data_IF_897819334830
#
_entry.id   IF_897819334830
#
_cell.length_a   1.000
_cell.length_b   1.000
_cell.length_c   1.000
_cell.angle_alpha   90.00
_cell.angle_beta   90.00
_cell.angle_gamma   90.00
#
_symmetry.space_group_name_H-M   'P 1'
#
loop_
_entity.id
_entity.type
_entity.pdbx_description
1 polymer ?
2 non-polymer ?
#
# COMPACT_ATOMS: atom_id res chain seq x y z
N UNK A 13 23.89 7.99 -20.30
CA UNK A 13 22.79 7.39 -19.56
C UNK A 13 23.29 6.27 -18.66
N UNK A 14 24.16 5.43 -19.23
CA UNK A 14 24.71 4.26 -18.52
C UNK A 14 25.37 4.68 -17.21
N UNK A 15 26.16 5.74 -17.24
CA UNK A 15 26.83 6.29 -16.07
C UNK A 15 26.23 7.63 -15.68
N UNK A 16 25.20 8.08 -16.39
CA UNK A 16 24.56 9.36 -16.16
C UNK A 16 23.32 9.30 -15.32
N UNK A 17 22.49 8.27 -15.51
CA UNK A 17 21.28 8.10 -14.70
C UNK A 17 21.23 6.76 -13.99
N UNK A 18 21.41 5.64 -14.70
CA UNK A 18 21.28 4.30 -14.11
C UNK A 18 22.16 4.16 -12.86
N UNK A 19 23.48 4.31 -13.02
CA UNK A 19 24.41 4.11 -11.91
C UNK A 19 24.15 5.10 -10.77
N UNK A 20 24.10 6.44 -10.98
CA UNK A 20 23.79 7.34 -9.86
C UNK A 20 22.51 6.97 -9.11
N UNK A 21 21.41 6.70 -9.82
CA UNK A 21 20.14 6.37 -9.19
C UNK A 21 20.25 5.09 -8.37
N UNK A 22 20.82 4.04 -8.99
CA UNK A 22 21.04 2.77 -8.31
C UNK A 22 21.87 2.97 -7.04
N UNK A 23 22.93 3.77 -7.13
CA UNK A 23 23.74 4.08 -5.95
C UNK A 23 22.89 4.77 -4.89
N UNK A 24 22.16 5.82 -5.29
CA UNK A 24 21.32 6.60 -4.38
C UNK A 24 20.38 5.70 -3.59
N UNK A 25 19.70 4.80 -4.29
CA UNK A 25 18.72 3.94 -3.63
C UNK A 25 19.37 2.84 -2.81
N UNK A 26 20.33 2.11 -3.40
CA UNK A 26 20.95 0.98 -2.72
C UNK A 26 21.76 1.41 -1.50
N UNK A 27 22.35 2.60 -1.56
CA UNK A 27 23.20 3.18 -0.52
C UNK A 27 22.48 3.26 0.82
N UNK A 28 21.42 4.07 0.90
CA UNK A 28 20.73 4.30 2.16
C UNK A 28 20.08 3.01 2.68
N UNK A 29 19.33 2.32 1.82
CA UNK A 29 18.58 1.13 2.23
C UNK A 29 19.48 -0.01 2.69
N UNK A 30 20.78 0.03 2.36
CA UNK A 30 21.71 -1.05 2.68
C UNK A 30 21.69 -1.37 4.17
N UNK A 31 21.74 -0.34 5.01
CA UNK A 31 21.78 -0.54 6.46
C UNK A 31 20.52 -1.25 6.92
N UNK A 32 19.36 -0.80 6.42
CA UNK A 32 18.07 -1.40 6.76
C UNK A 32 18.06 -2.89 6.42
N UNK A 33 18.52 -3.23 5.20
CA UNK A 33 18.60 -4.62 4.78
C UNK A 33 19.51 -5.40 5.73
N UNK A 34 20.62 -4.77 6.12
CA UNK A 34 21.59 -5.41 7.01
C UNK A 34 20.93 -5.78 8.33
N UNK A 35 20.14 -4.85 8.89
CA UNK A 35 19.50 -5.12 10.18
C UNK A 35 18.43 -6.18 10.02
N UNK A 36 17.70 -6.18 8.89
CA UNK A 36 16.71 -7.23 8.63
C UNK A 36 17.37 -8.61 8.61
N UNK A 37 18.49 -8.72 7.88
CA UNK A 37 19.22 -9.99 7.83
C UNK A 37 19.77 -10.37 9.20
N UNK A 38 20.29 -9.40 9.95
CA UNK A 38 20.81 -9.65 11.29
C UNK A 38 19.70 -10.19 12.18
N UNK A 39 18.56 -9.50 12.21
CA UNK A 39 17.38 -9.95 12.94
C UNK A 39 17.02 -11.38 12.56
N UNK A 40 17.12 -11.71 11.26
CA UNK A 40 16.75 -13.04 10.79
C UNK A 40 17.69 -14.10 11.36
N UNK A 41 18.98 -13.79 11.37
CA UNK A 41 19.97 -14.73 11.90
C UNK A 41 19.84 -14.85 13.42
N UNK A 42 19.53 -13.74 14.08
CA UNK A 42 19.40 -13.76 15.53
C UNK A 42 18.14 -14.48 15.98
N UNK A 43 17.07 -14.43 15.19
CA UNK A 43 15.82 -15.09 15.57
C UNK A 43 15.81 -16.58 15.33
N UNK A 44 16.82 -17.12 14.68
CA UNK A 44 16.93 -18.57 14.48
C UNK A 44 17.79 -19.23 15.53
N UNK A 45 18.27 -18.47 16.52
CA UNK A 45 19.21 -18.99 17.50
C UNK A 45 18.52 -19.64 18.70
N UNK A 46 17.18 -19.70 18.71
CA UNK A 46 16.50 -20.28 19.84
C UNK A 46 16.48 -19.42 21.08
N UNK A 47 16.56 -18.11 20.93
CA UNK A 47 16.45 -17.22 22.07
C UNK A 47 15.03 -17.20 22.62
N UNK A 48 14.83 -16.77 23.86
CA UNK A 48 13.48 -16.60 24.40
C UNK A 48 12.69 -15.59 23.59
N UNK A 49 11.37 -15.72 23.64
CA UNK A 49 10.49 -14.79 22.92
C UNK A 49 10.74 -13.35 23.36
N UNK A 50 10.91 -13.14 24.67
CA UNK A 50 11.18 -11.81 25.21
C UNK A 50 12.39 -11.19 24.54
N UNK A 51 13.46 -11.98 24.42
CA UNK A 51 14.71 -11.50 23.83
C UNK A 51 14.51 -11.15 22.36
N UNK A 52 13.73 -11.97 21.63
CA UNK A 52 13.47 -11.70 20.22
C UNK A 52 12.73 -10.38 20.02
N UNK A 53 11.65 -10.18 20.79
CA UNK A 53 10.91 -8.93 20.72
C UNK A 53 11.78 -7.75 21.11
N UNK A 54 12.55 -7.87 22.21
CA UNK A 54 13.38 -6.75 22.65
C UNK A 54 14.43 -6.43 21.59
N UNK A 55 15.00 -7.46 20.97
CA UNK A 55 16.04 -7.25 19.97
C UNK A 55 15.47 -6.49 18.79
N UNK A 56 14.27 -6.88 18.33
CA UNK A 56 13.72 -6.17 17.18
C UNK A 56 13.34 -4.74 17.59
N UNK A 57 13.00 -4.51 18.87
CA UNK A 57 12.73 -3.14 19.32
C UNK A 57 13.96 -2.28 19.15
N UNK A 58 15.10 -2.75 19.69
CA UNK A 58 16.37 -2.04 19.53
C UNK A 58 16.73 -1.84 18.06
N UNK A 59 16.48 -2.85 17.23
CA UNK A 59 16.73 -2.70 15.80
C UNK A 59 15.82 -1.68 15.14
N UNK A 60 14.56 -1.63 15.58
CA UNK A 60 13.64 -0.63 15.06
C UNK A 60 14.03 0.77 15.47
N UNK A 61 14.50 0.93 16.71
CA UNK A 61 15.04 2.23 17.14
C UNK A 61 16.22 2.64 16.29
N UNK A 62 17.14 1.71 16.02
CA UNK A 62 18.31 2.08 15.24
C UNK A 62 17.96 2.39 13.79
N UNK A 63 17.02 1.65 13.20
CA UNK A 63 16.58 1.93 11.84
C UNK A 63 15.84 3.26 11.74
N UNK A 64 14.97 3.53 12.72
CA UNK A 64 14.25 4.81 12.72
C UNK A 64 15.21 5.97 12.92
N UNK A 65 16.23 5.79 13.76
CA UNK A 65 17.23 6.83 13.91
C UNK A 65 18.01 7.02 12.62
N UNK A 66 18.32 5.92 11.92
CA UNK A 66 19.11 6.03 10.69
C UNK A 66 18.35 6.75 9.60
N UNK A 67 17.04 6.53 9.51
CA UNK A 67 16.30 7.16 8.43
C UNK A 67 15.76 8.54 8.79
N UNK A 68 15.46 8.81 10.05
CA UNK A 68 14.81 10.06 10.40
C UNK A 68 15.58 10.91 11.41
N UNK A 69 16.86 10.61 11.67
CA UNK A 69 17.72 11.35 12.61
C UNK A 69 17.06 11.50 13.97
N UNK A 70 17.14 12.70 14.55
CA UNK A 70 16.59 12.91 15.89
C UNK A 70 15.07 12.93 15.88
N UNK A 71 14.46 13.20 14.74
CA UNK A 71 13.02 13.33 14.60
C UNK A 71 12.25 12.01 14.72
N UNK A 72 12.85 10.88 15.10
CA UNK A 72 12.14 9.62 15.30
C UNK A 72 11.20 9.65 16.50
N UNK A 73 11.26 10.73 17.30
CA UNK A 73 10.46 10.87 18.51
C UNK A 73 8.98 10.77 18.20
N UNK A 74 8.54 11.21 17.03
CA UNK A 74 7.11 11.19 16.72
C UNK A 74 6.61 9.74 16.64
N UNK A 75 7.37 8.88 15.96
CA UNK A 75 7.02 7.46 15.88
C UNK A 75 7.10 6.84 17.28
N UNK A 76 8.13 7.20 18.05
CA UNK A 76 8.28 6.68 19.41
C UNK A 76 7.07 7.07 20.25
N UNK A 77 6.67 8.35 20.15
CA UNK A 77 5.50 8.88 20.82
C UNK A 77 4.29 8.04 20.48
N UNK A 78 4.05 7.80 19.18
CA UNK A 78 2.89 7.04 18.76
C UNK A 78 2.92 5.63 19.34
N UNK A 79 4.09 4.98 19.28
CA UNK A 79 4.22 3.61 19.77
C UNK A 79 3.83 3.52 21.24
N UNK A 80 4.44 4.37 22.07
CA UNK A 80 4.14 4.39 23.49
C UNK A 80 2.69 4.76 23.73
N UNK A 81 2.17 5.74 22.98
CA UNK A 81 0.79 6.20 23.16
C UNK A 81 -0.19 5.08 22.87
N UNK A 82 0.05 4.32 21.78
CA UNK A 82 -0.84 3.23 21.41
C UNK A 82 -0.80 2.14 22.44
N UNK A 83 0.40 1.79 22.95
CA UNK A 83 0.43 0.80 24.02
C UNK A 83 -0.31 1.30 25.24
N UNK A 84 -0.10 2.57 25.61
CA UNK A 84 -0.74 3.15 26.78
C UNK A 84 -2.26 3.02 26.68
N UNK A 85 -2.80 3.40 25.51
CA UNK A 85 -4.25 3.33 25.27
C UNK A 85 -4.71 1.88 25.33
N UNK A 86 -3.98 0.98 24.67
CA UNK A 86 -4.35 -0.43 24.66
C UNK A 86 -4.36 -1.01 26.07
N UNK A 87 -3.36 -0.65 26.88
CA UNK A 87 -3.26 -1.11 28.25
C UNK A 87 -4.45 -0.61 29.07
N UNK A 88 -4.77 0.68 28.92
CA UNK A 88 -5.89 1.25 29.69
C UNK A 88 -7.21 0.55 29.38
N UNK A 89 -7.36 0.01 28.17
CA UNK A 89 -8.59 -0.64 27.75
C UNK A 89 -8.37 -2.13 27.50
N UNK A 90 -7.42 -2.74 28.23
CA UNK A 90 -7.05 -4.14 28.02
C UNK A 90 -8.17 -5.13 28.34
N UNK A 91 -9.21 -4.69 29.04
CA UNK A 91 -10.32 -5.57 29.39
C UNK A 91 -11.55 -5.28 28.55
N UNK A 92 -11.56 -4.15 27.86
CA UNK A 92 -12.70 -3.72 27.06
C UNK A 92 -12.77 -4.55 25.79
N UNK A 93 -13.99 -4.83 25.33
CA UNK A 93 -14.20 -5.52 24.07
C UNK A 93 -14.20 -4.59 22.88
N UNK A 94 -13.87 -3.32 23.08
CA UNK A 94 -13.81 -2.30 22.03
C UNK A 94 -12.42 -1.71 21.94
N UNK A 95 -11.39 -2.58 22.00
CA UNK A 95 -10.00 -2.14 21.92
C UNK A 95 -9.66 -1.49 20.58
N UNK A 96 -10.17 -2.05 19.49
CA UNK A 96 -9.93 -1.45 18.18
C UNK A 96 -10.55 -0.08 18.04
N UNK A 97 -11.69 0.15 18.66
CA UNK A 97 -12.33 1.46 18.61
C UNK A 97 -11.45 2.50 19.29
N UNK A 98 -10.97 2.20 20.50
CA UNK A 98 -10.14 3.14 21.24
C UNK A 98 -8.81 3.38 20.53
N UNK A 99 -8.19 2.33 20.00
CA UNK A 99 -6.93 2.51 19.29
C UNK A 99 -7.12 3.30 18.00
N UNK A 100 -8.24 3.07 17.29
CA UNK A 100 -8.52 3.84 16.09
C UNK A 100 -8.78 5.30 16.41
N UNK A 101 -9.47 5.57 17.53
CA UNK A 101 -9.70 6.95 17.94
C UNK A 101 -8.38 7.63 18.29
N UNK A 102 -7.49 6.93 18.99
CA UNK A 102 -6.22 7.55 19.38
C UNK A 102 -5.31 7.76 18.17
N UNK A 103 -5.39 6.86 17.18
CA UNK A 103 -4.66 7.05 15.94
C UNK A 103 -5.22 8.24 15.19
N UNK A 104 -6.56 8.36 15.14
CA UNK A 104 -7.22 9.52 14.52
C UNK A 104 -6.69 10.80 15.13
N UNK A 105 -6.68 10.88 16.47
CA UNK A 105 -6.23 12.09 17.17
C UNK A 105 -4.80 12.42 16.79
N UNK A 106 -3.90 11.43 16.91
CA UNK A 106 -2.48 11.67 16.66
C UNK A 106 -2.26 12.14 15.22
N UNK A 107 -2.88 11.45 14.25
CA UNK A 107 -2.70 11.79 12.85
C UNK A 107 -3.23 13.20 12.58
N UNK A 108 -4.42 13.52 13.12
CA UNK A 108 -5.00 14.84 12.90
C UNK A 108 -4.10 15.93 13.46
N UNK A 109 -3.52 15.67 14.64
CA UNK A 109 -2.64 16.65 15.28
C UNK A 109 -1.41 16.89 14.40
N UNK A 110 -0.85 15.81 13.84
CA UNK A 110 0.27 15.97 12.94
C UNK A 110 -0.08 16.71 11.66
N UNK A 111 -1.25 16.42 11.08
CA UNK A 111 -1.72 17.12 9.88
C UNK A 111 -2.03 18.59 10.15
N UNK A 112 -2.34 18.94 11.40
CA UNK A 112 -2.60 20.32 11.79
C UNK A 112 -1.36 21.21 11.73
N UNK A 113 -0.21 20.65 11.35
CA UNK A 113 1.08 21.32 11.15
C UNK A 113 1.76 21.70 12.46
N UNK A 114 1.38 21.06 13.57
CA UNK A 114 2.06 21.28 14.84
C UNK A 114 3.54 20.91 14.73
N UNK A 115 3.85 19.94 13.88
CA UNK A 115 5.21 19.49 13.62
C UNK A 115 5.61 20.01 12.24
N UNK A 116 6.93 20.20 12.05
CA UNK A 116 7.49 20.68 10.79
C UNK A 116 7.03 19.83 9.62
N UNK A 117 6.64 20.50 8.52
CA UNK A 117 6.12 19.80 7.34
C UNK A 117 7.14 18.83 6.74
N UNK A 118 8.41 19.27 6.62
CA UNK A 118 9.45 18.42 6.06
C UNK A 118 9.66 17.20 6.95
N UNK A 119 9.79 17.42 8.25
CA UNK A 119 9.99 16.33 9.20
C UNK A 119 8.81 15.38 9.19
N UNK A 120 7.58 15.93 9.23
CA UNK A 120 6.38 15.10 9.28
C UNK A 120 6.27 14.23 8.03
N UNK A 121 6.41 14.86 6.85
CA UNK A 121 6.29 14.12 5.59
C UNK A 121 7.39 13.08 5.46
N UNK A 122 8.58 13.40 5.96
CA UNK A 122 9.73 12.50 5.91
C UNK A 122 9.41 11.10 6.43
N UNK A 123 8.58 11.00 7.47
CA UNK A 123 8.28 9.72 8.10
C UNK A 123 6.78 9.41 8.13
N UNK A 124 6.08 9.78 7.07
CA UNK A 124 4.67 9.43 6.95
C UNK A 124 4.50 7.92 6.81
N UNK A 125 5.40 7.28 6.05
CA UNK A 125 5.33 5.85 5.85
C UNK A 125 5.51 5.03 7.12
N UNK A 126 6.62 5.27 7.84
CA UNK A 126 6.87 4.56 9.10
C UNK A 126 5.74 4.77 10.12
N UNK A 127 5.28 6.01 10.26
CA UNK A 127 4.17 6.30 11.16
C UNK A 127 2.89 5.63 10.69
N UNK A 128 2.66 5.60 9.38
CA UNK A 128 1.50 4.91 8.82
C UNK A 128 1.53 3.43 9.16
N UNK A 129 2.69 2.80 9.02
CA UNK A 129 2.79 1.37 9.30
C UNK A 129 2.59 1.09 10.78
N UNK A 130 3.15 1.95 11.65
CA UNK A 130 2.96 1.80 13.09
C UNK A 130 1.49 1.96 13.47
N UNK A 131 0.82 2.97 12.90
CA UNK A 131 -0.60 3.19 13.17
C UNK A 131 -1.45 2.03 12.68
N UNK A 132 -1.15 1.52 11.49
CA UNK A 132 -1.89 0.39 10.95
C UNK A 132 -1.70 -0.85 11.81
N UNK A 133 -0.48 -1.09 12.28
CA UNK A 133 -0.20 -2.23 13.15
C UNK A 133 -0.95 -2.11 14.47
N UNK A 134 -0.98 -0.92 15.07
CA UNK A 134 -1.66 -0.76 16.35
C UNK A 134 -3.17 -0.95 16.20
N UNK A 135 -3.76 -0.36 15.17
CA UNK A 135 -5.19 -0.50 14.94
C UNK A 135 -5.54 -1.96 14.63
N UNK A 136 -4.70 -2.63 13.84
CA UNK A 136 -4.93 -4.02 13.51
C UNK A 136 -4.86 -4.92 14.73
N UNK A 137 -3.90 -4.68 15.63
CA UNK A 137 -3.84 -5.50 16.83
C UNK A 137 -5.04 -5.26 17.73
N UNK A 138 -5.50 -4.00 17.81
CA UNK A 138 -6.71 -3.74 18.58
C UNK A 138 -7.93 -4.45 18.03
N UNK A 139 -8.11 -4.43 16.72
CA UNK A 139 -9.26 -5.10 16.13
C UNK A 139 -9.12 -6.61 16.18
N UNK A 140 -7.89 -7.14 16.12
CA UNK A 140 -7.69 -8.58 16.24
C UNK A 140 -7.99 -9.04 17.66
N UNK A 141 -7.65 -8.22 18.66
CA UNK A 141 -8.03 -8.53 20.03
C UNK A 141 -9.54 -8.44 20.22
N UNK A 142 -10.20 -7.50 19.53
CA UNK A 142 -11.66 -7.41 19.64
C UNK A 142 -12.35 -8.61 19.02
N UNK A 143 -11.92 -9.03 17.83
CA UNK A 143 -12.59 -10.13 17.16
C UNK A 143 -12.20 -11.50 17.71
N UNK A 144 -11.19 -11.58 18.56
CA UNK A 144 -10.82 -12.83 19.17
C UNK A 144 -9.77 -13.62 18.42
N UNK A 145 -9.23 -13.06 17.32
CA UNK A 145 -8.18 -13.76 16.60
C UNK A 145 -6.91 -13.85 17.45
N UNK A 146 -6.63 -12.84 18.25
CA UNK A 146 -5.56 -12.87 19.24
C UNK A 146 -6.21 -13.12 20.59
N UNK A 147 -5.78 -14.17 21.26
CA UNK A 147 -6.41 -14.62 22.50
C UNK A 147 -6.32 -13.65 23.65
N UNK A 148 -5.10 -13.30 24.04
CA UNK A 148 -4.86 -12.43 25.18
C UNK A 148 -4.20 -11.14 24.70
N UNK A 149 -4.36 -10.09 25.50
CA UNK A 149 -3.68 -8.83 25.22
C UNK A 149 -2.18 -9.03 25.36
N UNK A 150 -1.37 -8.64 24.37
CA UNK A 150 0.06 -8.92 24.43
C UNK A 150 0.77 -8.14 25.51
N UNK A 151 1.90 -8.69 25.93
CA UNK A 151 2.78 -8.03 26.88
C UNK A 151 3.40 -6.80 26.21
N UNK A 152 3.93 -5.84 27.01
CA UNK A 152 4.53 -4.65 26.40
C UNK A 152 5.64 -4.95 25.41
N UNK A 153 6.48 -5.95 25.70
CA UNK A 153 7.60 -6.25 24.82
C UNK A 153 7.11 -6.82 23.49
N UNK A 154 6.02 -7.60 23.50
CA UNK A 154 5.48 -8.13 22.26
C UNK A 154 4.85 -7.03 21.41
N UNK A 155 4.10 -6.12 22.04
CA UNK A 155 3.50 -5.02 21.28
C UNK A 155 4.56 -4.10 20.71
N UNK A 156 5.59 -3.78 21.50
CA UNK A 156 6.64 -2.89 21.02
C UNK A 156 7.47 -3.59 19.93
N UNK A 157 7.68 -4.89 20.06
CA UNK A 157 8.36 -5.63 19.01
C UNK A 157 7.53 -5.70 17.73
N UNK A 158 6.22 -5.81 17.88
CA UNK A 158 5.33 -5.79 16.71
C UNK A 158 5.37 -4.43 16.01
N UNK A 159 5.37 -3.34 16.78
CA UNK A 159 5.42 -2.02 16.15
C UNK A 159 6.79 -1.75 15.56
N UNK A 160 7.85 -2.23 16.21
CA UNK A 160 9.21 -2.03 15.74
C UNK A 160 9.79 -3.28 15.10
N UNK A 161 9.00 -4.06 14.38
CA UNK A 161 9.56 -5.16 13.62
C UNK A 161 10.44 -4.55 12.55
N UNK A 162 11.73 -4.90 12.57
CA UNK A 162 12.70 -4.17 11.78
C UNK A 162 12.55 -4.44 10.28
N UNK A 163 11.90 -5.54 9.91
CA UNK A 163 11.58 -5.73 8.52
C UNK A 163 10.38 -4.93 8.05
N UNK A 164 9.59 -4.39 8.97
CA UNK A 164 8.36 -3.68 8.61
C UNK A 164 8.24 -2.37 9.36
N UNK A 165 9.33 -1.60 9.47
CA UNK A 165 9.33 -0.37 10.24
C UNK A 165 9.40 0.87 9.35
N UNK A 166 10.33 0.90 8.39
CA UNK A 166 10.54 2.11 7.58
C UNK A 166 9.62 2.14 6.36
N UNK A 167 9.82 1.20 5.44
CA UNK A 167 8.96 1.09 4.27
C UNK A 167 8.17 -0.20 4.27
N UNK A 168 8.30 -0.98 5.34
CA UNK A 168 7.72 -2.29 5.49
C UNK A 168 6.23 -2.38 5.26
N UNK A 169 5.78 -3.50 4.72
CA UNK A 169 4.34 -3.72 4.60
C UNK A 169 3.74 -3.95 5.96
N UNK A 170 2.49 -3.53 6.12
CA UNK A 170 1.77 -3.89 7.32
C UNK A 170 1.65 -5.40 7.40
N UNK A 171 1.96 -5.96 8.55
CA UNK A 171 1.75 -7.38 8.78
C UNK A 171 0.88 -7.52 10.02
N UNK A 172 0.11 -8.60 10.07
CA UNK A 172 -0.75 -8.84 11.22
C UNK A 172 0.10 -9.26 12.41
N UNK A 173 -0.49 -9.14 13.61
CA UNK A 173 0.20 -9.57 14.81
C UNK A 173 0.52 -11.06 14.77
N UNK A 174 -0.41 -11.86 14.24
CA UNK A 174 -0.14 -13.30 14.10
C UNK A 174 0.97 -13.57 13.10
N UNK A 175 1.00 -12.81 11.99
CA UNK A 175 2.10 -12.92 11.04
C UNK A 175 3.43 -12.54 11.68
N UNK A 176 3.43 -11.49 12.52
CA UNK A 176 4.64 -11.11 13.24
C UNK A 176 5.08 -12.22 14.20
N UNK A 177 4.13 -12.81 14.92
CA UNK A 177 4.48 -13.89 15.85
C UNK A 177 5.00 -15.11 15.10
N UNK A 178 4.47 -15.38 13.91
CA UNK A 178 5.00 -16.44 13.07
C UNK A 178 6.42 -16.14 12.65
N UNK A 179 6.70 -14.88 12.31
CA UNK A 179 8.07 -14.46 12.03
C UNK A 179 8.97 -14.66 13.25
N UNK A 180 8.43 -14.38 14.44
CA UNK A 180 9.18 -14.55 15.69
C UNK A 180 9.54 -16.01 15.91
N UNK A 181 8.58 -16.91 15.67
CA UNK A 181 8.82 -18.34 15.83
C UNK A 181 9.94 -18.83 14.91
N UNK A 182 10.09 -18.20 13.75
CA UNK A 182 11.20 -18.47 12.87
C UNK A 182 10.93 -19.60 11.89
N UNK A 183 11.66 -19.57 10.78
CA UNK A 183 11.60 -20.61 9.78
C UNK A 183 13.01 -20.88 9.27
N UNK A 184 13.29 -22.12 8.88
CA UNK A 184 14.63 -22.43 8.34
C UNK A 184 14.97 -21.61 7.11
N UNK A 185 16.21 -21.11 7.09
CA UNK A 185 16.70 -20.36 5.95
C UNK A 185 16.90 -21.32 4.77
N UNK A 186 16.24 -21.04 3.66
CA UNK A 186 16.22 -21.94 2.53
C UNK A 186 16.58 -21.18 1.26
N UNK A 187 16.79 -21.96 0.19
CA UNK A 187 17.06 -21.38 -1.12
C UNK A 187 15.87 -20.57 -1.61
N UNK A 188 14.65 -21.04 -1.34
CA UNK A 188 13.44 -20.32 -1.71
C UNK A 188 13.40 -18.93 -1.08
N UNK A 189 13.77 -18.84 0.20
CA UNK A 189 13.83 -17.56 0.90
C UNK A 189 14.82 -16.62 0.23
N UNK A 190 16.03 -17.11 -0.05
CA UNK A 190 17.06 -16.28 -0.68
C UNK A 190 16.63 -15.83 -2.07
N UNK A 191 16.01 -16.73 -2.83
CA UNK A 191 15.50 -16.35 -4.14
C UNK A 191 14.44 -15.27 -4.05
N UNK A 192 13.54 -15.38 -3.07
CA UNK A 192 12.51 -14.35 -2.86
C UNK A 192 13.14 -13.00 -2.54
N UNK A 193 14.11 -12.98 -1.62
CA UNK A 193 14.77 -11.73 -1.25
C UNK A 193 15.52 -11.14 -2.44
N UNK A 194 16.29 -11.97 -3.14
CA UNK A 194 17.06 -11.50 -4.28
C UNK A 194 16.16 -10.96 -5.39
N UNK A 195 15.09 -11.69 -5.71
CA UNK A 195 14.15 -11.26 -6.73
C UNK A 195 13.50 -9.93 -6.35
N UNK A 196 13.08 -9.81 -5.09
CA UNK A 196 12.46 -8.56 -4.62
C UNK A 196 13.45 -7.40 -4.68
N UNK A 197 14.70 -7.62 -4.27
CA UNK A 197 15.71 -6.57 -4.32
C UNK A 197 16.02 -6.15 -5.76
N UNK A 198 16.20 -7.12 -6.65
CA UNK A 198 16.46 -6.82 -8.05
C UNK A 198 15.31 -6.06 -8.68
N UNK A 199 14.08 -6.49 -8.41
CA UNK A 199 12.91 -5.79 -8.94
C UNK A 199 12.79 -4.40 -8.35
N UNK A 200 13.11 -4.23 -7.05
CA UNK A 200 13.08 -2.92 -6.43
C UNK A 200 14.06 -1.97 -7.09
N UNK A 201 15.30 -2.43 -7.29
CA UNK A 201 16.30 -1.57 -7.92
C UNK A 201 15.94 -1.25 -9.36
N UNK A 202 15.39 -2.24 -10.07
CA UNK A 202 14.93 -2.02 -11.45
C UNK A 202 13.79 -1.00 -11.49
N UNK A 203 12.83 -1.11 -10.58
CA UNK A 203 11.71 -0.17 -10.56
C UNK A 203 12.19 1.24 -10.21
N UNK A 204 13.14 1.36 -9.28
CA UNK A 204 13.70 2.67 -8.95
C UNK A 204 14.41 3.29 -10.16
N UNK A 205 15.24 2.49 -10.83
CA UNK A 205 15.96 2.93 -12.03
C UNK A 205 14.97 3.36 -13.10
N UNK A 206 13.92 2.56 -13.31
CA UNK A 206 12.88 2.89 -14.28
C UNK A 206 12.17 4.17 -13.90
N UNK A 207 11.86 4.35 -12.61
CA UNK A 207 11.17 5.55 -12.14
C UNK A 207 12.01 6.80 -12.35
N UNK A 208 13.32 6.69 -12.23
CA UNK A 208 14.14 7.89 -12.35
C UNK A 208 14.61 8.13 -13.78
N UNK A 209 14.90 7.07 -14.54
CA UNK A 209 15.47 7.21 -15.87
C UNK A 209 14.47 6.86 -16.97
N UNK A 210 13.90 5.65 -16.98
CA UNK A 210 13.03 5.24 -18.08
C UNK A 210 11.73 6.03 -18.05
N UNK A 211 11.06 6.06 -16.90
CA UNK A 211 9.79 6.72 -16.70
C UNK A 211 9.66 8.16 -17.17
N UNK A 212 10.49 9.07 -16.65
CA UNK A 212 10.38 10.49 -17.04
C UNK A 212 10.69 10.75 -18.51
N UNK A 213 11.54 9.94 -19.14
CA UNK A 213 11.96 10.18 -20.51
C UNK A 213 11.32 9.21 -21.49
N UNK A 214 10.17 8.63 -21.12
CA UNK A 214 9.51 7.61 -21.94
C UNK A 214 9.12 8.15 -23.32
N UNK A 215 8.24 9.14 -23.34
CA UNK A 215 7.75 9.65 -24.62
C UNK A 215 8.72 10.49 -25.44
N UNK A 216 9.52 11.41 -24.87
CA UNK A 216 10.47 12.15 -25.73
C UNK A 216 11.47 11.26 -26.46
N UNK A 217 11.89 10.12 -25.89
CA UNK A 217 12.94 9.33 -26.52
C UNK A 217 12.47 7.92 -26.85
N UNK A 218 12.14 7.09 -25.87
CA UNK A 218 11.71 5.69 -26.08
C UNK A 218 10.59 5.51 -27.11
N UNK A 229 1.98 22.96 -27.19
CA UNK A 229 1.61 22.14 -26.05
C UNK A 229 0.16 21.66 -26.21
N UNK A 230 -0.06 20.84 -27.24
CA UNK A 230 -1.37 20.29 -27.49
C UNK A 230 -1.77 19.26 -26.45
N UNK A 231 -3.07 18.91 -26.50
CA UNK A 231 -3.67 17.96 -25.56
C UNK A 231 -2.91 16.63 -25.54
N UNK A 232 -2.46 16.17 -26.71
CA UNK A 232 -1.69 14.93 -26.78
C UNK A 232 -0.40 15.04 -25.98
N UNK A 233 0.31 16.17 -26.13
CA UNK A 233 1.54 16.41 -25.39
C UNK A 233 1.25 16.37 -23.89
N UNK A 234 0.16 17.04 -23.47
CA UNK A 234 -0.19 17.08 -22.05
C UNK A 234 -0.47 15.68 -21.53
N UNK A 235 -1.19 14.86 -22.31
CA UNK A 235 -1.48 13.50 -21.87
C UNK A 235 -0.22 12.64 -21.83
N UNK A 236 0.73 12.88 -22.74
CA UNK A 236 2.00 12.17 -22.69
C UNK A 236 2.77 12.50 -21.43
N UNK A 237 2.87 13.80 -21.11
CA UNK A 237 3.53 14.23 -19.88
C UNK A 237 2.81 13.70 -18.63
N UNK A 238 1.47 13.72 -18.65
CA UNK A 238 0.70 13.19 -17.53
C UNK A 238 0.95 11.71 -17.36
N UNK A 239 0.97 10.96 -18.46
CA UNK A 239 1.18 9.52 -18.40
C UNK A 239 2.57 9.22 -17.89
N UNK A 240 3.59 9.94 -18.37
CA UNK A 240 4.94 9.62 -17.93
C UNK A 240 5.13 10.00 -16.46
N UNK A 241 4.46 11.05 -15.99
CA UNK A 241 4.52 11.37 -14.56
C UNK A 241 3.81 10.30 -13.74
N UNK A 242 2.74 9.73 -14.29
CA UNK A 242 2.02 8.68 -13.58
C UNK A 242 2.86 7.41 -13.52
N UNK A 243 3.45 7.02 -14.65
CA UNK A 243 4.25 5.80 -14.72
C UNK A 243 5.49 5.93 -13.84
N UNK A 244 6.11 7.11 -13.80
CA UNK A 244 7.23 7.35 -12.89
C UNK A 244 6.80 7.21 -11.43
N UNK A 245 5.63 7.79 -11.07
CA UNK A 245 5.10 7.63 -9.72
C UNK A 245 4.81 6.16 -9.41
N UNK A 246 4.27 5.43 -10.40
CA UNK A 246 3.98 4.02 -10.21
C UNK A 246 5.25 3.23 -9.95
N UNK A 247 6.30 3.44 -10.76
CA UNK A 247 7.53 2.71 -10.53
C UNK A 247 8.22 3.10 -9.22
N UNK A 248 8.07 4.35 -8.77
CA UNK A 248 8.56 4.71 -7.44
C UNK A 248 7.82 3.93 -6.36
N UNK A 249 6.49 3.84 -6.49
CA UNK A 249 5.70 3.04 -5.56
C UNK A 249 6.09 1.56 -5.63
N UNK A 250 6.31 1.04 -6.84
CA UNK A 250 6.72 -0.36 -7.00
C UNK A 250 8.07 -0.59 -6.35
N UNK A 251 8.98 0.38 -6.46
CA UNK A 251 10.26 0.31 -5.76
C UNK A 251 10.03 0.15 -4.26
N UNK A 252 9.17 1.00 -3.70
CA UNK A 252 8.86 0.89 -2.27
C UNK A 252 8.22 -0.45 -1.94
N UNK A 253 7.28 -0.90 -2.78
CA UNK A 253 6.62 -2.18 -2.56
C UNK A 253 7.57 -3.37 -2.58
N UNK A 254 8.42 -3.45 -3.61
CA UNK A 254 9.37 -4.56 -3.72
C UNK A 254 10.43 -4.48 -2.65
N UNK A 255 10.86 -3.26 -2.30
CA UNK A 255 11.79 -3.10 -1.19
C UNK A 255 11.16 -3.58 0.11
N UNK A 256 9.88 -3.28 0.31
CA UNK A 256 9.17 -3.73 1.50
C UNK A 256 9.06 -5.26 1.52
N UNK A 257 8.80 -5.87 0.36
CA UNK A 257 8.82 -7.33 0.25
C UNK A 257 10.19 -7.89 0.61
N UNK A 258 11.25 -7.27 0.09
CA UNK A 258 12.61 -7.72 0.34
C UNK A 258 12.94 -7.63 1.82
N UNK A 259 12.66 -6.49 2.45
CA UNK A 259 12.98 -6.30 3.86
C UNK A 259 12.17 -7.25 4.74
N UNK A 260 10.87 -7.37 4.49
CA UNK A 260 10.03 -8.24 5.30
C UNK A 260 10.44 -9.70 5.17
N UNK A 261 10.66 -10.17 3.93
CA UNK A 261 11.11 -11.54 3.72
C UNK A 261 12.49 -11.76 4.34
N UNK A 262 13.40 -10.81 4.15
CA UNK A 262 14.75 -10.91 4.69
C UNK A 262 14.75 -10.90 6.20
N UNK A 263 13.73 -10.33 6.84
CA UNK A 263 13.64 -10.38 8.28
C UNK A 263 12.99 -11.65 8.78
N UNK A 264 12.30 -12.39 7.91
CA UNK A 264 11.69 -13.65 8.27
C UNK A 264 10.18 -13.69 8.25
N UNK A 265 9.51 -12.61 7.84
CA UNK A 265 8.06 -12.59 7.80
C UNK A 265 7.59 -12.84 6.37
N UNK A 266 6.28 -12.73 6.16
CA UNK A 266 5.74 -12.88 4.82
C UNK A 266 5.80 -14.27 4.24
N UNK A 267 5.51 -15.31 5.04
CA UNK A 267 5.48 -16.67 4.55
C UNK A 267 4.10 -17.29 4.74
N UNK A 268 3.79 -18.27 3.91
CA UNK A 268 2.53 -18.99 3.96
C UNK A 268 2.80 -20.48 4.06
N UNK A 269 2.47 -21.05 5.21
CA UNK A 269 2.65 -22.47 5.51
C UNK A 269 1.44 -23.20 4.92
N UNK A 270 1.49 -23.46 3.62
CA UNK A 270 0.37 -24.11 2.94
C UNK A 270 0.68 -25.57 2.69
N UNK A 271 -0.22 -26.45 3.17
CA UNK A 271 -0.13 -27.91 3.03
C UNK A 271 1.23 -28.42 3.47
N UNK A 272 1.68 -27.92 4.63
CA UNK A 272 2.98 -28.25 5.23
C UNK A 272 4.11 -27.98 4.24
N UNK A 273 3.95 -26.94 3.44
CA UNK A 273 4.91 -26.52 2.44
C UNK A 273 5.05 -25.01 2.54
N UNK A 274 6.24 -24.55 2.88
CA UNK A 274 6.51 -23.14 3.13
C UNK A 274 6.71 -22.36 1.83
N UNK A 275 5.94 -21.29 1.64
CA UNK A 275 6.05 -20.43 0.47
C UNK A 275 6.22 -18.98 0.91
N UNK A 276 7.40 -18.43 0.67
CA UNK A 276 7.66 -17.00 0.91
C UNK A 276 7.05 -16.24 -0.25
N UNK A 277 5.79 -15.85 -0.11
CA UNK A 277 5.06 -15.25 -1.21
C UNK A 277 4.38 -13.96 -0.80
N UNK A 278 4.98 -13.21 0.11
CA UNK A 278 4.45 -11.89 0.45
C UNK A 278 4.57 -11.00 -0.77
N UNK A 279 3.43 -10.53 -1.25
CA UNK A 279 3.38 -9.64 -2.41
C UNK A 279 2.75 -8.33 -1.97
N UNK A 280 3.49 -7.24 -2.09
CA UNK A 280 2.97 -5.93 -1.74
C UNK A 280 2.35 -5.26 -2.95
N UNK A 281 3.03 -5.29 -4.08
CA UNK A 281 2.54 -4.65 -5.29
C UNK A 281 2.65 -5.61 -6.45
N UNK A 282 1.65 -5.58 -7.34
CA UNK A 282 1.65 -6.36 -8.57
C UNK A 282 1.68 -5.38 -9.73
N UNK A 283 2.89 -5.00 -10.19
CA UNK A 283 2.99 -4.01 -11.28
C UNK A 283 2.27 -4.40 -12.55
N UNK A 284 2.29 -5.68 -12.92
CA UNK A 284 1.64 -6.12 -14.15
C UNK A 284 0.13 -5.89 -14.12
N UNK A 285 -0.48 -5.99 -12.94
CA UNK A 285 -1.91 -5.79 -12.81
C UNK A 285 -2.32 -4.32 -12.74
N UNK A 286 -1.36 -3.39 -12.67
CA UNK A 286 -1.64 -1.97 -12.70
C UNK A 286 -1.22 -1.35 -14.03
N UNK A 287 0.00 -1.67 -14.49
CA UNK A 287 0.50 -1.19 -15.77
C UNK A 287 -0.36 -1.73 -16.92
N UNK A 288 -0.69 -3.01 -16.88
CA UNK A 288 -1.64 -3.61 -17.80
C UNK A 288 -2.90 -3.94 -17.02
N UNK A 289 -3.79 -2.96 -16.80
CA UNK A 289 -4.92 -3.15 -15.89
C UNK A 289 -6.18 -3.69 -16.53
N UNK A 290 -6.84 -4.60 -15.82
CA UNK A 290 -8.17 -5.00 -16.27
C UNK A 290 -9.21 -3.99 -15.80
N UNK A 291 -9.12 -3.56 -14.54
CA UNK A 291 -10.05 -2.61 -13.97
C UNK A 291 -9.31 -1.73 -12.97
N UNK A 292 -9.93 -0.60 -12.63
CA UNK A 292 -9.34 0.29 -11.63
C UNK A 292 -9.42 -0.32 -10.24
N UNK A 293 -10.41 -1.18 -9.99
CA UNK A 293 -10.48 -1.92 -8.73
C UNK A 293 -9.24 -2.79 -8.58
N UNK A 294 -8.85 -3.47 -9.67
CA UNK A 294 -7.63 -4.26 -9.67
C UNK A 294 -6.41 -3.38 -9.43
N UNK A 295 -6.40 -2.18 -10.02
CA UNK A 295 -5.30 -1.24 -9.83
C UNK A 295 -5.15 -0.88 -8.36
N UNK A 296 -6.26 -0.50 -7.72
CA UNK A 296 -6.25 -0.11 -6.31
C UNK A 296 -5.81 -1.27 -5.43
N UNK A 297 -6.35 -2.46 -5.68
CA UNK A 297 -5.99 -3.63 -4.90
C UNK A 297 -4.52 -3.99 -5.07
N UNK A 298 -4.05 -4.06 -6.32
CA UNK A 298 -2.68 -4.45 -6.62
C UNK A 298 -1.68 -3.38 -6.25
N UNK A 299 -2.14 -2.14 -6.03
CA UNK A 299 -1.25 -1.03 -5.67
C UNK A 299 -0.46 -1.35 -4.41
N UNK A 300 -1.16 -1.76 -3.35
CA UNK A 300 -0.52 -2.13 -2.11
C UNK A 300 -1.42 -3.17 -1.43
N UNK A 301 -1.12 -4.46 -1.68
CA UNK A 301 -1.95 -5.54 -1.14
C UNK A 301 -2.07 -5.48 0.38
N UNK A 302 -0.99 -5.33 1.18
CA UNK A 302 -1.17 -5.17 2.63
C UNK A 302 -2.10 -4.03 2.99
N UNK A 303 -1.88 -2.85 2.40
CA UNK A 303 -2.72 -1.68 2.69
C UNK A 303 -4.16 -1.94 2.28
N UNK A 304 -4.38 -2.50 1.08
CA UNK A 304 -5.73 -2.77 0.61
C UNK A 304 -6.43 -3.75 1.56
N UNK A 305 -5.71 -4.78 2.00
CA UNK A 305 -6.27 -5.74 2.94
C UNK A 305 -6.60 -5.08 4.26
N UNK A 306 -5.68 -4.25 4.76
CA UNK A 306 -5.89 -3.56 6.03
C UNK A 306 -7.13 -2.69 5.97
N UNK A 307 -7.22 -1.85 4.93
CA UNK A 307 -8.36 -0.96 4.78
C UNK A 307 -9.65 -1.73 4.59
N UNK A 308 -9.57 -2.88 3.91
CA UNK A 308 -10.75 -3.69 3.65
C UNK A 308 -11.23 -4.41 4.91
N UNK A 309 -10.31 -4.89 5.73
CA UNK A 309 -10.68 -5.70 6.89
C UNK A 309 -10.88 -4.89 8.16
N UNK A 310 -10.09 -3.84 8.36
CA UNK A 310 -10.11 -3.07 9.60
C UNK A 310 -10.78 -1.71 9.47
N UNK A 311 -11.24 -1.32 8.28
CA UNK A 311 -11.98 -0.07 8.12
C UNK A 311 -13.27 -0.34 7.37
N UNK A 312 -13.20 -1.10 6.28
CA UNK A 312 -14.38 -1.32 5.45
C UNK A 312 -15.42 -2.18 6.16
N UNK A 313 -14.98 -3.29 6.77
CA UNK A 313 -15.93 -4.16 7.47
C UNK A 313 -16.52 -3.48 8.69
N UNK A 314 -15.74 -2.62 9.36
CA UNK A 314 -16.27 -1.90 10.51
C UNK A 314 -17.17 -0.75 10.12
N UNK A 315 -17.10 -0.29 8.86
CA UNK A 315 -17.93 0.82 8.40
C UNK A 315 -19.12 0.37 7.56
N UNK A 316 -19.40 -0.94 7.54
CA UNK A 316 -20.52 -1.44 6.73
C UNK A 316 -21.87 -1.02 7.27
N UNK A 317 -21.94 -0.52 8.50
CA UNK A 317 -23.19 -0.06 9.08
C UNK A 317 -23.69 1.23 8.45
N UNK A 318 -22.84 1.95 7.72
CA UNK A 318 -23.23 3.17 7.03
C UNK A 318 -23.69 2.92 5.61
N UNK A 319 -23.68 1.68 5.16
CA UNK A 319 -23.92 1.37 3.76
C UNK A 319 -22.62 1.10 3.03
N UNK A 320 -22.74 0.50 1.84
CA UNK A 320 -21.56 0.12 1.08
C UNK A 320 -20.81 1.35 0.55
N UNK A 321 -21.54 2.29 -0.06
CA UNK A 321 -20.90 3.46 -0.65
C UNK A 321 -20.30 4.36 0.43
N UNK A 322 -21.01 4.55 1.54
CA UNK A 322 -20.48 5.35 2.63
C UNK A 322 -19.25 4.68 3.24
N UNK A 323 -19.24 3.34 3.29
CA UNK A 323 -18.07 2.63 3.77
C UNK A 323 -16.90 2.81 2.82
N UNK A 324 -17.17 2.88 1.52
CA UNK A 324 -16.11 3.16 0.54
C UNK A 324 -15.51 4.53 0.78
N UNK A 325 -16.37 5.53 1.01
CA UNK A 325 -15.88 6.87 1.30
C UNK A 325 -15.11 6.94 2.63
N UNK A 326 -15.58 6.21 3.65
CA UNK A 326 -14.88 6.17 4.93
C UNK A 326 -13.52 5.48 4.77
N UNK A 327 -13.48 4.40 3.99
CA UNK A 327 -12.23 3.69 3.74
C UNK A 327 -11.23 4.55 3.00
N UNK A 328 -11.69 5.27 1.98
CA UNK A 328 -10.77 6.14 1.23
C UNK A 328 -10.35 7.36 2.04
N UNK A 329 -11.23 7.87 2.92
CA UNK A 329 -10.83 8.98 3.78
C UNK A 329 -9.79 8.51 4.80
N UNK A 330 -9.95 7.29 5.32
CA UNK A 330 -8.95 6.73 6.21
C UNK A 330 -7.63 6.50 5.47
N UNK A 331 -7.71 6.10 4.21
CA UNK A 331 -6.51 5.96 3.40
C UNK A 331 -5.84 7.32 3.17
N UNK A 332 -6.64 8.36 2.97
CA UNK A 332 -6.09 9.71 2.78
C UNK A 332 -5.41 10.20 4.04
N UNK A 333 -5.99 9.89 5.20
CA UNK A 333 -5.37 10.28 6.46
C UNK A 333 -4.09 9.49 6.72
N UNK A 334 -4.08 8.19 6.36
CA UNK A 334 -2.88 7.38 6.57
C UNK A 334 -1.71 7.85 5.73
N UNK A 335 -1.95 8.34 4.52
CA UNK A 335 -0.88 8.88 3.69
C UNK A 335 -0.55 10.32 4.01
N UNK A 336 -1.23 10.90 5.00
CA UNK A 336 -1.05 12.29 5.34
C UNK A 336 -1.97 13.15 4.50
N UNK A 337 -2.60 14.15 5.12
CA UNK A 337 -3.57 14.96 4.40
C UNK A 337 -2.80 15.97 3.56
N UNK A 338 -2.63 15.65 2.29
CA UNK A 338 -2.30 16.62 1.26
C UNK A 338 -3.49 16.67 0.32
N UNK A 339 -3.81 17.86 -0.16
CA UNK A 339 -5.08 18.01 -0.89
C UNK A 339 -5.07 17.26 -2.20
N UNK A 340 -3.92 17.17 -2.88
CA UNK A 340 -3.90 16.45 -4.15
C UNK A 340 -4.13 14.96 -3.93
N UNK A 341 -3.51 14.37 -2.91
CA UNK A 341 -3.70 12.95 -2.65
C UNK A 341 -5.10 12.67 -2.10
N UNK A 342 -5.64 13.58 -1.30
CA UNK A 342 -7.02 13.43 -0.83
C UNK A 342 -8.00 13.52 -1.99
N UNK A 343 -7.74 14.43 -2.93
CA UNK A 343 -8.58 14.54 -4.12
C UNK A 343 -8.44 13.31 -5.00
N UNK A 344 -7.23 12.76 -5.11
CA UNK A 344 -7.01 11.54 -5.90
C UNK A 344 -7.78 10.38 -5.30
N UNK A 345 -7.74 10.23 -3.97
CA UNK A 345 -8.42 9.10 -3.36
C UNK A 345 -9.94 9.28 -3.37
N UNK A 346 -10.42 10.52 -3.22
CA UNK A 346 -11.85 10.78 -3.33
C UNK A 346 -12.35 10.53 -4.74
N UNK A 347 -11.57 10.90 -5.76
CA UNK A 347 -11.93 10.57 -7.12
C UNK A 347 -11.83 9.06 -7.36
N UNK A 348 -10.85 8.40 -6.74
CA UNK A 348 -10.67 6.97 -6.91
C UNK A 348 -11.82 6.17 -6.33
N UNK A 349 -12.41 6.64 -5.24
CA UNK A 349 -13.61 5.99 -4.69
C UNK A 349 -14.72 5.96 -5.72
N UNK A 350 -15.04 7.11 -6.31
CA UNK A 350 -16.08 7.19 -7.32
C UNK A 350 -15.70 6.40 -8.58
N UNK A 351 -14.45 6.51 -9.02
CA UNK A 351 -14.03 5.83 -10.25
C UNK A 351 -14.13 4.32 -10.07
N UNK A 352 -13.51 3.79 -9.01
CA UNK A 352 -13.51 2.34 -8.79
C UNK A 352 -14.94 1.85 -8.64
N UNK A 353 -15.76 2.54 -7.82
CA UNK A 353 -17.13 2.11 -7.60
C UNK A 353 -17.91 2.07 -8.91
N UNK A 354 -17.81 3.14 -9.71
CA UNK A 354 -18.57 3.25 -10.96
C UNK A 354 -18.12 2.18 -11.94
N UNK A 355 -16.80 2.00 -12.08
CA UNK A 355 -16.27 0.94 -12.93
C UNK A 355 -16.77 -0.43 -12.46
N UNK A 356 -16.70 -0.66 -11.15
CA UNK A 356 -17.12 -1.93 -10.57
C UNK A 356 -18.58 -2.23 -10.90
N UNK A 357 -19.48 -1.29 -10.60
CA UNK A 357 -20.91 -1.52 -10.81
C UNK A 357 -21.20 -1.68 -12.29
N UNK A 358 -20.58 -0.85 -13.14
CA UNK A 358 -20.85 -0.91 -14.57
C UNK A 358 -20.34 -2.22 -15.15
N UNK A 359 -19.14 -2.64 -14.77
CA UNK A 359 -18.59 -3.92 -15.19
C UNK A 359 -19.50 -5.07 -14.75
N UNK A 360 -20.01 -4.99 -13.51
CA UNK A 360 -20.89 -6.04 -12.99
C UNK A 360 -22.17 -6.11 -13.81
N UNK A 361 -22.84 -4.96 -13.99
CA UNK A 361 -24.12 -4.94 -14.70
C UNK A 361 -23.93 -5.37 -16.15
N UNK A 362 -22.81 -4.95 -16.78
CA UNK A 362 -22.52 -5.39 -18.14
C UNK A 362 -22.32 -6.90 -18.18
N UNK A 363 -21.61 -7.44 -17.18
CA UNK A 363 -21.41 -8.88 -17.09
C UNK A 363 -22.74 -9.62 -16.94
N UNK A 364 -23.67 -9.04 -16.19
CA UNK A 364 -24.96 -9.68 -15.99
C UNK A 364 -25.80 -9.63 -17.26
N UNK A 365 -25.95 -8.43 -17.84
CA UNK A 365 -26.80 -8.26 -19.02
C UNK A 365 -26.23 -8.99 -20.23
N UNK A 366 -24.92 -8.93 -20.43
CA UNK A 366 -24.29 -9.48 -21.61
C UNK A 366 -23.69 -10.87 -21.39
N UNK A 367 -24.04 -11.53 -20.27
CA UNK A 367 -23.51 -12.83 -19.85
C UNK A 367 -22.04 -13.04 -20.21
N UNK A 368 -21.20 -12.07 -19.86
CA UNK A 368 -19.81 -12.06 -20.26
C UNK A 368 -18.88 -11.95 -19.06
N UNK A 369 -17.64 -12.37 -19.25
CA UNK A 369 -16.60 -12.34 -18.22
C UNK A 369 -15.90 -10.98 -18.19
N UNK A 370 -16.69 -9.92 -17.97
CA UNK A 370 -16.16 -8.57 -18.00
C UNK A 370 -16.22 -7.96 -16.60
N UNK A 371 -16.16 -8.79 -15.57
CA UNK A 371 -16.09 -8.32 -14.20
C UNK A 371 -14.75 -7.65 -13.92
N UNK A 372 -14.68 -6.95 -12.78
CA UNK A 372 -13.48 -6.23 -12.40
C UNK A 372 -12.32 -7.16 -12.08
N UNK A 373 -12.62 -8.42 -11.77
CA UNK A 373 -11.61 -9.45 -11.61
C UNK A 373 -11.92 -10.57 -12.59
N UNK A 374 -10.96 -11.47 -12.77
CA UNK A 374 -11.18 -12.61 -13.65
C UNK A 374 -12.21 -13.56 -13.05
N UNK A 375 -13.10 -14.06 -13.91
CA UNK A 375 -14.08 -15.04 -13.46
C UNK A 375 -13.40 -16.37 -13.16
N UNK A 376 -13.95 -17.16 -12.24
CA UNK A 376 -13.45 -18.52 -12.05
C UNK A 376 -13.78 -19.38 -13.25
N UNK A 377 -13.11 -20.53 -13.41
CA UNK A 377 -13.42 -21.40 -14.56
C UNK A 377 -14.84 -21.93 -14.59
N UNK A 378 -15.53 -21.98 -13.47
CA UNK A 378 -16.94 -22.38 -13.43
C UNK A 378 -17.76 -21.14 -13.07
N UNK A 379 -18.12 -20.37 -14.08
CA UNK A 379 -19.00 -19.23 -13.95
C UNK A 379 -20.10 -19.34 -15.00
N UNK A 380 -21.24 -18.74 -14.71
CA UNK A 380 -22.43 -18.94 -15.53
C UNK A 380 -22.46 -18.06 -16.77
N UNK A 381 -21.42 -17.26 -17.01
CA UNK A 381 -21.41 -16.39 -18.18
C UNK A 381 -21.31 -17.20 -19.47
N UNK A 382 -22.18 -16.90 -20.42
CA UNK A 382 -22.20 -17.64 -21.68
C UNK A 382 -21.01 -17.28 -22.56
N UNK A 383 -20.70 -16.00 -22.67
CA UNK A 383 -19.61 -15.53 -23.51
C UNK A 383 -18.37 -15.35 -22.64
N UNK A 384 -17.37 -16.22 -22.84
CA UNK A 384 -16.19 -16.24 -22.00
C UNK A 384 -14.94 -15.76 -22.71
N UNK A 385 -14.75 -16.16 -23.97
CA UNK A 385 -13.50 -15.87 -24.69
C UNK A 385 -13.75 -15.23 -26.04
N UNK A 386 -14.92 -14.63 -26.26
CA UNK A 386 -15.24 -14.06 -27.54
C UNK A 386 -14.46 -12.80 -27.84
N UNK A 387 -14.62 -12.31 -29.08
CA UNK A 387 -13.93 -11.09 -29.48
C UNK A 387 -14.53 -9.88 -28.79
N UNK A 388 -15.85 -9.89 -28.56
CA UNK A 388 -16.47 -8.78 -27.86
C UNK A 388 -16.03 -8.67 -26.41
N UNK A 389 -15.84 -9.80 -25.73
CA UNK A 389 -15.36 -9.79 -24.36
C UNK A 389 -13.96 -9.21 -24.29
N UNK A 390 -13.09 -9.62 -25.22
CA UNK A 390 -11.73 -9.08 -25.25
C UNK A 390 -11.74 -7.60 -25.58
N UNK A 391 -12.63 -7.18 -26.49
CA UNK A 391 -12.73 -5.76 -26.85
C UNK A 391 -13.22 -4.93 -25.66
N UNK A 392 -14.21 -5.42 -24.92
CA UNK A 392 -14.70 -4.69 -23.76
C UNK A 392 -13.65 -4.63 -22.66
N UNK A 393 -12.92 -5.72 -22.44
CA UNK A 393 -11.84 -5.70 -21.45
C UNK A 393 -10.72 -4.76 -21.86
N UNK A 394 -10.39 -4.72 -23.16
CA UNK A 394 -9.38 -3.80 -23.64
C UNK A 394 -9.84 -2.35 -23.52
N UNK A 395 -11.12 -2.08 -23.79
CA UNK A 395 -11.66 -0.74 -23.65
C UNK A 395 -11.63 -0.28 -22.20
N UNK A 396 -12.00 -1.16 -21.27
CA UNK A 396 -11.95 -0.80 -19.86
C UNK A 396 -10.52 -0.69 -19.36
N UNK A 397 -9.60 -1.50 -19.89
CA UNK A 397 -8.20 -1.35 -19.52
C UNK A 397 -7.59 -0.06 -20.04
N UNK A 398 -7.95 0.34 -21.25
CA UNK A 398 -7.52 1.63 -21.77
C UNK A 398 -8.12 2.77 -20.95
N UNK A 399 -9.38 2.63 -20.53
CA UNK A 399 -9.96 3.62 -19.64
C UNK A 399 -9.25 3.67 -18.30
N UNK A 400 -8.81 2.51 -17.80
CA UNK A 400 -8.07 2.46 -16.54
C UNK A 400 -6.70 3.12 -16.68
N UNK A 401 -6.02 2.90 -17.80
CA UNK A 401 -4.74 3.56 -18.07
C UNK A 401 -4.94 5.07 -18.18
N UNK A 402 -6.03 5.47 -18.82
CA UNK A 402 -6.43 6.87 -18.93
C UNK A 402 -6.68 7.49 -17.55
N UNK A 403 -7.38 6.77 -16.68
CA UNK A 403 -7.60 7.23 -15.32
C UNK A 403 -6.30 7.32 -14.54
N UNK A 404 -5.39 6.36 -14.75
CA UNK A 404 -4.10 6.38 -14.07
C UNK A 404 -3.28 7.58 -14.48
N UNK A 405 -3.26 7.91 -15.78
CA UNK A 405 -2.52 9.07 -16.24
C UNK A 405 -3.14 10.35 -15.69
N UNK A 406 -4.47 10.40 -15.64
CA UNK A 406 -5.17 11.56 -15.11
C UNK A 406 -4.87 11.79 -13.64
N UNK A 407 -5.01 10.74 -12.82
CA UNK A 407 -4.80 10.88 -11.40
C UNK A 407 -3.32 11.02 -11.05
N UNK A 408 -2.44 10.36 -11.80
CA UNK A 408 -1.01 10.44 -11.58
C UNK A 408 -0.34 11.69 -12.09
N UNK A 409 -1.07 12.52 -12.85
CA UNK A 409 -0.49 13.77 -13.30
C UNK A 409 -0.22 14.73 -12.14
N UNK A 410 -0.88 14.53 -11.00
CA UNK A 410 -0.69 15.37 -9.82
C UNK A 410 0.63 15.10 -9.11
N UNK A 411 1.35 14.03 -9.48
CA UNK A 411 2.52 13.58 -8.75
C UNK A 411 3.81 13.80 -9.53
N UNK A 412 3.86 14.89 -10.30
CA UNK A 412 5.06 15.24 -11.02
C UNK A 412 6.14 15.82 -10.09
N UNK A 413 7.38 15.71 -10.54
CA UNK A 413 8.52 16.19 -9.75
C UNK A 413 9.35 17.15 -10.59
N UNK A 424 1.92 21.45 -2.97
CA UNK A 424 0.81 21.00 -3.80
C UNK A 424 -0.51 21.11 -3.05
N UNK A 425 -1.34 22.07 -3.46
CA UNK A 425 -2.60 22.31 -2.78
C UNK A 425 -3.81 22.23 -3.69
N UNK A 426 -4.90 22.89 -3.28
CA UNK A 426 -6.14 22.85 -4.05
C UNK A 426 -5.98 23.47 -5.43
N UNK A 427 -5.36 24.66 -5.49
CA UNK A 427 -5.19 25.38 -6.76
C UNK A 427 -4.42 24.54 -7.76
N UNK A 428 -3.31 23.93 -7.32
CA UNK A 428 -2.51 23.09 -8.20
C UNK A 428 -3.35 21.96 -8.78
N UNK A 429 -4.08 21.26 -7.90
CA UNK A 429 -4.90 20.13 -8.31
C UNK A 429 -5.90 20.55 -9.38
N UNK A 430 -6.62 21.65 -9.12
CA UNK A 430 -7.66 22.14 -10.03
C UNK A 430 -7.04 22.47 -11.38
N UNK A 431 -5.97 23.28 -11.37
CA UNK A 431 -5.34 23.71 -12.62
C UNK A 431 -4.80 22.51 -13.39
N UNK A 432 -4.12 21.59 -12.70
CA UNK A 432 -3.50 20.44 -13.35
C UNK A 432 -4.56 19.54 -13.99
N UNK A 433 -5.67 19.34 -13.29
CA UNK A 433 -6.72 18.50 -13.86
C UNK A 433 -7.44 19.22 -14.99
N UNK A 434 -7.52 20.56 -14.93
CA UNK A 434 -8.11 21.33 -16.01
C UNK A 434 -7.24 21.27 -17.25
N UNK A 435 -5.92 21.09 -17.06
CA UNK A 435 -5.02 20.88 -18.20
C UNK A 435 -5.41 19.65 -18.99
N UNK A 436 -5.98 18.65 -18.32
CA UNK A 436 -6.46 17.43 -18.95
C UNK A 436 -7.94 17.51 -19.25
N UNK A 437 -8.52 18.70 -19.13
CA UNK A 437 -9.91 19.01 -19.48
C UNK A 437 -10.94 18.15 -18.74
N UNK A 438 -10.65 17.80 -17.47
CA UNK A 438 -11.56 17.04 -16.60
C UNK A 438 -12.09 15.78 -17.25
N UNK A 439 -11.27 15.20 -18.14
CA UNK A 439 -11.68 14.04 -18.94
C UNK A 439 -12.15 12.86 -18.10
N UNK A 440 -11.34 12.45 -17.11
CA UNK A 440 -11.70 11.27 -16.31
C UNK A 440 -13.05 11.45 -15.61
N UNK A 441 -13.27 12.62 -15.02
CA UNK A 441 -14.51 12.87 -14.29
C UNK A 441 -15.70 12.81 -15.23
N UNK A 442 -15.57 13.38 -16.43
CA UNK A 442 -16.65 13.27 -17.42
C UNK A 442 -16.84 11.82 -17.83
N UNK A 443 -15.73 11.10 -18.04
CA UNK A 443 -15.79 9.69 -18.39
C UNK A 443 -16.45 8.92 -17.25
N UNK A 444 -16.08 9.23 -16.01
CA UNK A 444 -16.68 8.58 -14.85
C UNK A 444 -18.16 8.88 -14.80
N UNK A 445 -18.52 10.13 -15.09
CA UNK A 445 -19.93 10.52 -15.16
C UNK A 445 -20.64 9.72 -16.25
N UNK A 446 -20.01 9.62 -17.42
CA UNK A 446 -20.62 8.88 -18.52
C UNK A 446 -20.80 7.40 -18.21
N UNK A 447 -19.82 6.78 -17.57
CA UNK A 447 -19.94 5.39 -17.17
C UNK A 447 -21.07 5.23 -16.16
N UNK A 448 -21.15 6.15 -15.19
CA UNK A 448 -22.22 6.11 -14.20
C UNK A 448 -23.58 6.31 -14.87
N UNK A 449 -23.67 7.28 -15.79
CA UNK A 449 -24.91 7.51 -16.54
C UNK A 449 -25.31 6.23 -17.27
N UNK A 450 -24.34 5.62 -17.97
CA UNK A 450 -24.57 4.38 -18.71
C UNK A 450 -25.10 3.29 -17.79
N UNK A 451 -24.46 3.12 -16.62
CA UNK A 451 -24.83 2.11 -15.64
C UNK A 451 -26.31 2.20 -15.26
N UNK A 452 -26.74 3.39 -14.83
CA UNK A 452 -28.14 3.58 -14.40
C UNK A 452 -29.12 3.30 -15.54
N UNK A 453 -28.83 3.83 -16.73
CA UNK A 453 -29.74 3.71 -17.87
C UNK A 453 -29.97 2.27 -18.28
N UNK A 454 -28.89 1.48 -18.41
CA UNK A 454 -29.01 0.11 -18.93
C UNK A 454 -29.82 -0.76 -17.97
N UNK A 455 -29.60 -0.64 -16.66
CA UNK A 455 -30.34 -1.39 -15.67
C UNK A 455 -31.83 -1.13 -15.64
X LIG B 1 -17.32 -15.31 -16.27
#
# INVERSE_FOLDING_TARGET
>A
MATFSRQEFFQQLLQGCLLPTAQQGLDQIWLLLAICLACRLLWRLGLPSYLKHASTVAGGFFSLYHFFQLHMVWVVLLSLLCYLVLFLCRHSSHRGVFLSVTILIYLLMGEMHMVDTVTWHKMRGAQMIVAMKAVSLGFDLDRGEVGTVPSPVEFMGYLYFVGTIVFGPWISFHSYLQAVQGRPLSARWLQKVARSLALALLCLVLSTCVGPYLFPYFIPLNGDRLLRKGTMVRWLRAYESAVSFHFSNYFVGFLSEATATLAGAGFTEEKDHLEWDLTVSKPLNVELPRSMVEVVTSWNLPMSYWLNNYVFKNALRLGTFSAVLVTYAASALLHGFSFHLAAVLLSLAFITYVEHVLRKRLARILSACVLSKRCPPDCSHQHRLGLGVRALNLLFGALAIFHLAYLGSLFDVDVDDTTEEQGYGMAYTVHKWSELSWASHWVTFGCWIFYRLIGAAAFESRLEVLFQGPAAAAVSKGEELFTGVVPILVELDGDVNGHKFSVSGEGEGDATYGKLTLKFICTTGKLPVPWPTLVTTLTYGVQCFSRYPDHMKQHDFFKSAMPEGYVQERTIFFKDDGNYKTRAEVKFEGDTLVNRIELKGIDFKEDGNILGHKLEYNYNSHNVYIMADKQKNGIKVNFKIRHNIEDGSVQLADHYQQNTPIGDGPVLLPDNHYLSTQSKLSKDPNEKRDHMVLLEFVTAAGITLGMDELYKSGGSGWSHPQFEK
>B hetero
1 ZN ZN
#
